data_IF_767590208123
#
_entry.id   IF_767590208123
#
_cell.length_a   1.000
_cell.length_b   1.000
_cell.length_c   1.000
_cell.angle_alpha   90.00
_cell.angle_beta   90.00
_cell.angle_gamma   90.00
#
_symmetry.space_group_name_H-M   'P 1'
#
loop_
_entity.id
_entity.type
_entity.pdbx_description
1 polymer ?
#
# COMPACT_ATOMS: atom_id res chain seq x y z
N UNK A 1 18.95 -6.96 -37.93
CA UNK A 1 18.04 -5.83 -38.68
C UNK A 1 16.60 -6.05 -37.67
N UNK A 2 16.06 -5.20 -37.12
CA UNK A 2 14.56 -5.55 -36.59
C UNK A 2 13.37 -4.41 -37.42
N UNK A 3 12.87 -4.95 -37.91
CA UNK A 3 11.86 -3.99 -38.39
C UNK A 3 10.45 -3.59 -37.87
N UNK A 4 11.02 -2.76 -36.93
CA UNK A 4 9.87 -2.01 -36.24
C UNK A 4 9.28 -0.61 -37.06
N UNK A 5 8.19 -1.36 -38.17
CA UNK A 5 8.07 -0.28 -38.81
C UNK A 5 7.06 0.70 -37.49
N UNK A 6 7.32 2.10 -37.99
CA UNK A 6 6.48 3.09 -37.40
C UNK A 6 4.83 3.15 -37.92
N UNK A 7 4.13 2.75 -37.19
CA UNK A 7 2.88 2.83 -37.80
C UNK A 7 2.70 4.12 -37.23
N UNK A 8 3.11 5.54 -37.97
CA UNK A 8 2.12 6.39 -38.00
C UNK A 8 0.33 6.45 -37.64
N UNK A 9 0.00 6.68 -36.29
CA UNK A 9 -1.49 6.85 -36.22
C UNK A 9 -2.17 7.84 -37.13
N UNK A 10 -3.05 6.91 -37.55
CA UNK A 10 -3.75 8.26 -38.24
C UNK A 10 -5.01 8.58 -37.76
N UNK A 11 -5.81 9.24 -37.42
CA UNK A 11 -6.56 10.05 -36.70
C UNK A 11 -7.60 9.82 -37.56
N UNK A 12 -8.93 8.78 -37.07
CA UNK A 12 -9.68 8.59 -37.79
C UNK A 12 -11.21 9.36 -37.45
N UNK A 13 -12.03 10.06 -37.90
CA UNK A 13 -12.91 11.14 -38.05
C UNK A 13 -14.00 11.03 -36.56
N UNK A 14 -14.07 9.63 -36.32
CA UNK A 14 -14.47 8.50 -35.15
C UNK A 14 -13.45 9.73 -34.16
N UNK A 15 -12.49 9.70 -34.23
CA UNK A 15 -11.26 10.04 -32.81
C UNK A 15 -11.33 11.54 -32.88
N UNK A 16 -12.06 12.64 -33.62
CA UNK A 16 -12.11 14.11 -33.64
C UNK A 16 -13.78 13.89 -32.86
N UNK A 17 -14.92 12.69 -33.19
CA UNK A 17 -16.14 13.25 -32.24
C UNK A 17 -16.20 13.10 -31.05
N UNK A 18 -15.17 11.75 -30.88
CA UNK A 18 -15.09 11.24 -28.84
C UNK A 18 -14.41 12.64 -28.37
N UNK A 19 -13.31 12.95 -29.04
CA UNK A 19 -12.83 14.12 -28.43
C UNK A 19 -14.15 15.38 -28.38
N UNK A 20 -14.56 16.11 -29.81
CA UNK A 20 -15.42 16.93 -29.21
C UNK A 20 -16.80 16.42 -28.01
N UNK A 21 -17.17 15.17 -27.98
CA UNK A 21 -17.80 14.83 -27.18
C UNK A 21 -17.08 14.94 -25.49
N UNK A 22 -16.10 14.71 -25.29
CA UNK A 22 -15.04 14.40 -24.33
C UNK A 22 -14.86 16.11 -23.91
N UNK A 23 -14.48 17.19 -24.98
CA UNK A 23 -14.47 18.16 -24.69
C UNK A 23 -15.95 19.07 -24.05
N UNK A 24 -17.27 18.83 -25.19
CA UNK A 24 -18.36 18.89 -24.58
C UNK A 24 -18.71 18.27 -23.25
N UNK A 25 -18.71 17.42 -22.85
CA UNK A 25 -18.67 16.92 -21.77
C UNK A 25 -17.70 17.47 -20.24
N UNK A 26 -16.55 18.10 -20.57
CA UNK A 26 -15.60 18.67 -19.51
C UNK A 26 -16.32 20.00 -19.63
N UNK A 27 -16.86 20.92 -20.47
CA UNK A 27 -17.76 22.05 -20.71
C UNK A 27 -19.16 21.87 -20.16
N UNK A 28 -19.45 21.32 -19.87
CA UNK A 28 -21.17 21.25 -19.44
C UNK A 28 -20.54 20.61 -17.85
N UNK A 29 -20.14 19.44 -17.35
CA UNK A 29 -19.62 19.88 -16.13
C UNK A 29 -19.23 21.04 -15.19
N UNK A 30 -18.20 21.66 -16.15
CA UNK A 30 -17.39 22.81 -15.70
C UNK A 30 -18.67 24.10 -15.61
N UNK A 31 -19.65 24.14 -16.71
CA UNK A 31 -20.71 25.30 -16.55
C UNK A 31 -21.71 24.41 -15.09
N UNK A 32 -22.53 23.01 -15.62
CA UNK A 32 -22.67 22.66 -14.64
C UNK A 32 -22.25 22.75 -12.75
N UNK A 33 -20.87 22.82 -12.65
CA UNK A 33 -20.43 23.27 -11.30
C UNK A 33 -20.73 24.91 -11.54
N UNK A 34 -20.09 25.65 -12.27
CA UNK A 34 -20.19 27.13 -12.07
C UNK A 34 -21.54 27.52 -11.50
N UNK A 35 -22.44 26.78 -12.32
CA UNK A 35 -23.89 27.89 -12.31
C UNK A 35 -24.81 26.64 -10.86
N UNK A 36 -24.43 25.70 -10.81
CA UNK A 36 -25.31 24.62 -9.69
C UNK A 36 -24.58 25.32 -8.34
N UNK A 37 -22.98 25.17 -8.03
CA UNK A 37 -22.49 25.31 -7.43
C UNK A 37 -21.84 26.50 -7.41
N UNK A 38 -22.53 28.18 -6.45
CA UNK A 38 -22.05 29.16 -6.63
C UNK A 38 -20.76 29.10 -5.46
N UNK A 39 -19.77 27.82 -5.94
CA UNK A 39 -18.33 28.01 -4.76
C UNK A 39 -17.33 29.24 -5.30
N UNK A 40 -16.93 29.65 -4.52
CA UNK A 40 -16.02 30.88 -4.93
C UNK A 40 -14.96 29.52 -4.58
N UNK A 41 -13.99 28.89 -5.56
CA UNK A 41 -12.34 28.48 -5.30
C UNK A 41 -11.71 28.84 -4.31
N UNK A 42 -11.51 28.91 -3.03
CA UNK A 42 -10.78 29.54 -1.96
C UNK A 42 -9.72 28.27 -1.32
N UNK A 43 -8.69 28.51 -2.54
CA UNK A 43 -7.26 27.38 -2.42
C UNK A 43 -6.53 27.81 -0.56
N UNK A 44 -6.66 29.79 -0.29
CA UNK A 44 -6.55 29.79 0.58
C UNK A 44 -6.33 28.89 2.10
N UNK A 45 -7.01 28.12 2.23
CA UNK A 45 -7.05 27.19 3.50
C UNK A 45 -6.47 25.88 3.45
N UNK A 46 -6.12 25.66 2.54
CA UNK A 46 -5.37 24.45 2.23
C UNK A 46 -4.05 24.25 3.11
N UNK A 47 -2.87 25.46 3.13
CA UNK A 47 -2.00 25.30 3.93
C UNK A 47 -1.90 25.15 5.40
N UNK A 48 -3.22 25.43 5.75
CA UNK A 48 -4.03 24.94 7.09
C UNK A 48 -4.07 23.63 7.81
N UNK A 49 -4.65 22.69 6.43
CA UNK A 49 -4.89 21.66 6.68
C UNK A 49 -3.88 20.66 6.37
N UNK A 50 -2.31 21.46 6.07
CA UNK A 50 -0.96 20.82 6.11
C UNK A 50 -0.25 20.40 6.89
N UNK A 51 -0.65 22.14 7.27
CA UNK A 51 0.54 22.49 8.23
C UNK A 51 -0.54 23.24 9.57
N UNK A 52 -0.20 22.85 10.71
CA UNK A 52 -0.69 24.15 11.47
C UNK A 52 0.16 24.41 12.96
N UNK A 53 -0.15 25.54 13.14
CA UNK A 53 1.06 25.88 14.28
C UNK A 53 0.68 25.56 15.60
N UNK A 54 1.42 24.57 16.29
CA UNK A 54 1.33 24.15 17.57
C UNK A 54 1.66 24.93 19.02
N UNK A 55 0.29 25.80 19.14
CA UNK A 55 0.95 26.98 20.57
C UNK A 55 1.92 26.45 21.73
N UNK A 56 1.41 25.36 22.11
CA UNK A 56 2.20 24.71 23.22
C UNK A 56 3.42 24.00 23.27
N UNK A 57 3.66 23.67 21.79
CA UNK A 57 5.20 23.14 21.51
C UNK A 57 5.76 24.17 20.57
N UNK A 58 5.14 25.17 20.12
CA UNK A 58 6.01 26.70 19.80
C UNK A 58 6.71 25.98 18.40
N UNK A 59 5.93 25.21 17.84
CA UNK A 59 6.58 25.09 16.51
C UNK A 59 5.42 24.55 15.59
N UNK A 60 5.99 24.78 13.79
CA UNK A 60 4.96 23.68 13.22
C UNK A 60 5.01 22.45 13.35
N UNK A 61 3.27 21.81 13.04
CA UNK A 61 3.31 20.50 12.96
C UNK A 61 2.17 20.05 12.12
N UNK A 62 2.52 18.71 11.53
CA UNK A 62 1.83 18.02 10.35
C UNK A 62 0.22 18.44 11.18
N UNK A 63 -0.43 18.78 10.06
CA UNK A 63 -1.77 18.34 10.19
C UNK A 63 -2.57 17.67 9.43
N UNK A 64 -4.09 17.44 9.61
CA UNK A 64 -4.46 16.39 9.44
C UNK A 64 -4.65 15.43 8.00
N UNK A 65 -4.10 16.34 6.56
CA UNK A 65 -3.68 15.61 5.63
C UNK A 65 -2.51 15.00 5.53
N UNK A 66 -1.84 16.09 6.04
CA UNK A 66 0.20 15.80 6.00
C UNK A 66 0.27 14.01 6.99
N UNK A 67 -0.65 14.31 8.23
CA UNK A 67 -0.38 13.56 8.99
C UNK A 67 -0.87 11.94 8.50
N UNK A 68 -2.22 12.19 7.35
CA UNK A 68 -2.67 10.81 6.71
C UNK A 68 -1.64 10.73 5.58
N UNK A 69 -1.19 11.45 4.83
CA UNK A 69 -0.03 11.22 4.07
C UNK A 69 1.15 10.78 4.51
N UNK A 70 1.71 10.91 5.86
CA UNK A 70 2.76 9.95 6.06
C UNK A 70 2.19 8.74 7.05
N UNK A 71 1.17 8.46 7.30
CA UNK A 71 0.44 7.13 7.67
C UNK A 71 0.86 6.52 6.64
N UNK A 72 0.20 6.93 5.19
CA UNK A 72 0.20 6.13 3.95
C UNK A 72 1.30 5.65 3.61
N UNK A 73 2.44 6.76 4.10
CA UNK A 73 3.94 6.33 3.01
C UNK A 73 4.41 5.25 4.48
N UNK A 74 4.22 5.52 6.16
CA UNK A 74 5.32 4.44 7.06
C UNK A 74 4.02 2.81 6.23
N UNK A 75 2.63 3.12 6.32
CA UNK A 75 2.07 1.55 5.98
C UNK A 75 2.80 1.26 4.89
N UNK A 76 3.09 2.18 3.65
CA UNK A 76 3.76 0.96 2.33
C UNK A 76 5.02 1.00 2.57
N UNK A 77 5.96 1.47 3.01
CA UNK A 77 7.34 1.18 3.45
C UNK A 77 7.32 0.31 4.31
N UNK A 78 6.65 0.23 5.41
CA UNK A 78 7.03 -1.27 6.61
C UNK A 78 6.22 -2.26 5.55
N UNK A 79 4.88 -2.42 5.05
CA UNK A 79 4.40 -3.15 4.56
C UNK A 79 5.02 -4.20 3.43
N UNK A 80 5.64 -3.18 2.69
CA UNK A 80 6.51 -3.50 1.60
C UNK A 80 8.08 -4.29 1.88
N UNK A 81 8.64 -3.82 2.92
CA UNK A 81 9.42 -4.04 3.55
C UNK A 81 9.64 -5.63 3.87
N UNK A 82 8.74 -6.05 4.62
CA UNK A 82 7.98 -6.95 5.38
C UNK A 82 7.54 -8.17 4.28
N UNK A 83 6.48 -7.68 3.17
CA UNK A 83 6.56 -8.61 2.07
C UNK A 83 7.09 -8.77 1.08
N UNK A 84 8.49 -7.90 0.69
CA UNK A 84 9.92 -8.16 0.37
C UNK A 84 9.96 -10.06 0.53
N UNK A 85 10.24 -9.67 2.33
CA UNK A 85 11.22 -10.48 3.50
C UNK A 85 10.70 -11.83 3.08
N UNK A 86 8.78 -11.49 3.10
CA UNK A 86 8.15 -13.37 3.56
C UNK A 86 7.95 -13.86 2.07
N UNK A 87 7.88 -12.70 1.12
CA UNK A 87 7.60 -13.05 -0.44
C UNK A 87 9.31 -13.96 -1.16
N UNK A 88 9.95 -13.69 -0.24
CA UNK A 88 11.44 -13.68 -0.90
C UNK A 88 11.76 -14.99 -0.14
N UNK A 89 11.73 -15.18 0.86
CA UNK A 89 11.35 -16.35 1.57
C UNK A 89 10.48 -17.33 1.06
N UNK A 90 9.13 -17.31 0.92
CA UNK A 90 8.33 -18.33 0.37
C UNK A 90 8.68 -18.39 -1.24
N UNK A 91 9.25 -17.54 -1.74
CA UNK A 91 9.37 -17.89 -3.44
C UNK A 91 10.26 -18.65 -3.70
N UNK A 92 11.69 -18.82 -2.56
CA UNK A 92 12.84 -19.56 -2.68
C UNK A 92 12.14 -21.01 -2.02
N UNK A 93 11.74 -20.96 -1.12
CA UNK A 93 10.53 -22.48 -0.96
C UNK A 93 9.97 -23.00 -2.18
N UNK A 94 9.42 -22.38 -2.80
CA UNK A 94 8.56 -22.53 -3.83
C UNK A 94 8.68 -23.17 -4.65
N UNK A 95 10.79 -23.24 -5.02
CA UNK A 95 11.69 -23.46 -5.83
C UNK A 95 12.33 -25.24 -5.63
N UNK A 96 12.07 -25.28 -4.35
CA UNK A 96 12.30 -26.26 -3.16
C UNK A 96 12.29 -27.28 -4.15
N UNK A 97 13.43 -28.70 -3.77
CA UNK A 97 13.22 -29.59 -4.25
C UNK A 97 12.31 -30.63 -3.57
N UNK A 98 12.53 -30.30 -1.82
CA UNK A 98 11.56 -31.07 -0.94
C UNK A 98 10.13 -30.90 -0.91
N UNK A 99 9.03 -31.25 -1.00
CA UNK A 99 7.92 -31.76 -0.87
C UNK A 99 7.32 -30.25 0.33
N UNK A 100 7.48 -30.68 2.00
CA UNK A 100 6.96 -29.58 2.75
C UNK A 100 7.29 -28.06 2.39
N UNK A 101 8.78 -27.38 2.31
CA UNK A 101 8.99 -26.28 1.85
C UNK A 101 8.20 -25.62 0.68
N UNK A 102 7.69 -26.39 -0.62
CA UNK A 102 7.00 -26.13 -1.80
C UNK A 102 5.54 -26.27 -1.42
N UNK A 103 4.86 -27.31 -0.25
CA UNK A 103 3.50 -27.02 0.16
C UNK A 103 2.94 -25.93 0.88
N UNK A 104 4.02 -25.86 2.03
CA UNK A 104 3.74 -24.33 2.78
C UNK A 104 4.19 -23.69 1.82
N UNK A 105 4.61 -23.33 1.06
CA UNK A 105 4.63 -22.16 -0.50
C UNK A 105 3.15 -21.87 -0.60
N UNK A 106 2.97 -22.99 -1.14
CA UNK A 106 1.55 -23.66 -1.78
C UNK A 106 0.49 -23.10 -1.45
N UNK A 107 0.80 -23.42 0.21
CA UNK A 107 -1.00 -22.92 0.74
C UNK A 107 -1.13 -22.04 1.03
N UNK A 108 0.38 -20.88 1.35
CA UNK A 108 0.12 -19.85 1.61
C UNK A 108 -0.43 -18.71 0.56
N UNK A 109 0.11 -18.84 -0.33
CA UNK A 109 -0.03 -18.04 -1.68
C UNK A 109 -1.20 -18.75 -2.30
N UNK A 110 -1.94 -19.74 -2.29
CA UNK A 110 -3.35 -19.75 -2.26
C UNK A 110 -4.13 -19.79 -1.74
N UNK A 111 -3.80 -19.48 -0.45
CA UNK A 111 -5.02 -18.98 0.47
C UNK A 111 -5.27 -17.35 0.16
N UNK A 112 -3.81 -16.79 0.22
CA UNK A 112 -4.32 -15.41 0.14
C UNK A 112 -4.61 -15.03 -0.76
N UNK A 113 -4.54 -15.94 -2.15
CA UNK A 113 -5.31 -15.30 -3.61
C UNK A 113 -6.66 -15.69 -3.74
N UNK A 114 -6.86 -16.59 -2.72
CA UNK A 114 -8.30 -17.12 -3.08
C UNK A 114 -9.42 -16.64 -2.28
N UNK A 115 -9.14 -15.40 -1.35
CA UNK A 115 -9.51 -14.70 -0.43
C UNK A 115 -10.18 -13.50 -1.06
N UNK A 116 -11.28 -13.02 -0.61
CA UNK A 116 -11.67 -11.28 -1.40
C UNK A 116 -11.03 -10.42 -0.34
N UNK A 117 -9.87 -9.58 -0.73
CA UNK A 117 -9.34 -8.37 -0.70
C UNK A 117 -10.11 -7.66 0.62
N UNK A 118 -11.28 -7.37 0.59
CA UNK A 118 -12.06 -6.77 1.68
C UNK A 118 -12.20 -7.72 2.81
N UNK A 119 -12.88 -8.90 2.58
CA UNK A 119 -12.75 -9.78 3.71
C UNK A 119 -11.17 -10.12 4.31
N UNK A 120 -10.01 -10.06 3.69
CA UNK A 120 -9.27 -10.38 4.37
C UNK A 120 -8.48 -8.67 4.99
N UNK A 121 -8.93 -8.07 4.38
CA UNK A 121 -8.97 -6.57 5.40
C UNK A 121 -9.67 -6.53 6.71
N UNK A 122 -11.07 -6.93 6.35
CA UNK A 122 -11.73 -6.72 7.48
C UNK A 122 -11.16 -8.00 8.83
N UNK A 123 -11.26 -8.85 8.88
CA UNK A 123 -10.30 -10.37 9.40
C UNK A 123 -9.26 -9.81 10.30
N UNK A 124 -8.44 -8.70 9.41
CA UNK A 124 -7.04 -8.03 10.07
C UNK A 124 -7.31 -6.68 10.70
N UNK A 125 -8.31 -5.97 10.41
CA UNK A 125 -9.00 -5.09 11.14
C UNK A 125 -9.98 -5.34 12.62
N UNK A 126 -10.75 -6.31 12.65
CA UNK A 126 -11.79 -6.90 13.35
C UNK A 126 -11.29 -8.11 14.47
N UNK A 127 -10.37 -8.40 13.41
CA UNK A 127 -10.02 -10.38 14.43
C UNK A 127 -9.04 -9.76 14.91
N UNK A 128 -7.95 -9.82 13.88
CA UNK A 128 -6.12 -9.26 14.75
C UNK A 128 -6.13 -8.23 15.45
N UNK A 129 -6.59 -6.83 15.08
CA UNK A 129 -6.49 -5.69 16.11
C UNK A 129 -7.26 -5.98 17.07
N UNK A 130 -8.15 -6.44 16.98
CA UNK A 130 -9.40 -6.30 17.99
C UNK A 130 -9.04 -7.83 19.16
N UNK A 131 -8.46 -8.60 18.73
CA UNK A 131 -8.28 -9.61 19.82
C UNK A 131 -7.02 -10.43 19.82
N UNK A 132 -6.00 -10.39 18.88
CA UNK A 132 -4.69 -10.80 18.53
C UNK A 132 -3.52 -9.74 19.30
N UNK A 133 -3.62 -8.40 19.27
CA UNK A 133 -2.74 -7.30 19.24
C UNK A 133 -2.66 -7.37 20.85
N UNK A 134 -4.44 -7.26 21.87
CA UNK A 134 -4.07 -7.51 23.12
C UNK A 134 -3.26 -8.59 24.00
N UNK A 135 -4.02 -9.86 22.99
CA UNK A 135 -3.37 -11.04 23.67
C UNK A 135 -1.60 -11.06 23.27
N UNK A 136 -0.96 -10.25 22.18
CA UNK A 136 -0.07 -10.04 22.36
C UNK A 136 0.79 -8.64 23.21
N UNK A 137 -0.08 -8.33 24.20
CA UNK A 137 0.01 -7.55 25.09
C UNK A 137 0.39 -5.94 24.82
N UNK A 138 0.09 -5.55 23.54
CA UNK A 138 0.66 -4.37 22.71
C UNK A 138 0.08 -3.33 23.74
N UNK A 139 -1.14 -3.40 24.02
CA UNK A 139 -2.08 -2.17 24.95
C UNK A 139 -0.86 -1.88 25.97
N UNK A 140 -0.83 -3.18 26.81
CA UNK A 140 -0.32 -3.32 28.09
C UNK A 140 1.65 -2.19 27.89
N UNK A 141 2.05 -3.00 26.84
CA UNK A 141 3.69 -1.82 26.47
C UNK A 141 3.09 -0.83 25.92
N UNK A 142 2.31 -0.55 25.81
CA UNK A 142 2.36 1.15 25.12
C UNK A 142 1.87 2.06 26.81
N UNK A 143 1.39 1.30 27.15
CA UNK A 143 0.93 1.83 28.91
C UNK A 143 2.14 1.83 29.17
N UNK A 144 3.08 0.90 29.59
CA UNK A 144 4.18 0.72 30.77
C UNK A 144 5.43 1.70 29.92
N UNK A 145 5.60 1.90 28.75
CA UNK A 145 6.44 2.25 27.83
C UNK A 145 7.09 3.45 28.51
N UNK A 146 8.40 3.94 28.34
CA UNK A 146 8.77 5.46 28.85
C UNK A 146 8.66 6.35 27.21
N UNK A 147 8.77 7.63 27.89
CA UNK A 147 8.50 8.73 26.83
C UNK A 147 9.08 8.50 25.91
N UNK A 148 10.44 8.26 26.00
CA UNK A 148 11.52 8.24 24.68
C UNK A 148 10.76 7.02 23.93
N UNK A 149 10.72 6.00 24.38
CA UNK A 149 10.02 4.53 23.52
C UNK A 149 8.75 5.42 22.91
N UNK A 150 7.82 5.79 23.11
CA UNK A 150 7.16 6.29 22.52
C UNK A 150 7.14 7.20 21.55
N UNK A 151 7.90 7.79 21.67
CA UNK A 151 8.41 8.65 21.19
C UNK A 151 9.13 8.36 19.50
N UNK A 152 10.08 7.67 19.98
CA UNK A 152 10.48 6.61 18.97
C UNK A 152 9.46 5.70 18.15
N UNK A 153 8.15 5.00 18.64
CA UNK A 153 7.28 4.37 17.80
C UNK A 153 6.37 5.33 17.38
N UNK A 154 5.95 6.43 18.07
CA UNK A 154 5.28 7.84 17.27
C UNK A 154 5.90 8.30 16.14
N UNK A 155 7.23 8.37 15.78
CA UNK A 155 8.01 8.80 14.63
C UNK A 155 8.32 7.47 13.78
N UNK A 156 8.09 6.46 13.90
CA UNK A 156 8.33 5.23 13.02
C UNK A 156 7.14 4.65 12.62
N UNK A 157 5.84 4.70 13.29
CA UNK A 157 4.68 3.92 13.07
C UNK A 157 3.46 5.17 12.95
N UNK A 158 3.94 5.76 13.51
CA UNK A 158 2.60 7.19 13.86
C UNK A 158 2.09 7.43 15.09
N UNK A 159 1.15 7.82 15.73
CA UNK A 159 0.40 7.92 16.83
C UNK A 159 0.59 6.59 17.40
N UNK A 160 1.04 6.48 19.05
CA UNK A 160 1.45 5.47 19.89
C UNK A 160 -0.38 4.68 20.22
N UNK A 161 -1.42 5.70 20.20
CA UNK A 161 -2.85 4.96 20.73
C UNK A 161 -3.58 4.59 19.22
N UNK A 162 -2.44 4.40 18.04
CA UNK A 162 -2.96 3.72 16.60
C UNK A 162 -2.24 2.31 16.70
N UNK A 163 -0.93 2.27 17.26
CA UNK A 163 0.04 1.36 16.79
C UNK A 163 -0.61 -0.45 16.87
N UNK A 164 -1.33 -0.07 17.62
CA UNK A 164 -2.06 -1.69 17.12
C UNK A 164 -3.07 -2.19 15.77
N UNK A 165 -3.88 -0.87 14.88
CA UNK A 165 -4.27 -0.76 13.88
C UNK A 165 -3.51 -0.47 12.56
N UNK A 166 -2.07 0.12 13.26
CA UNK A 166 -1.10 0.10 12.09
C UNK A 166 -0.19 -1.24 12.03
N UNK A 167 0.00 -1.76 12.99
CA UNK A 167 0.62 -2.82 13.31
C UNK A 167 -0.57 -4.55 12.31
N UNK A 168 -1.26 -4.00 12.91
CA UNK A 168 -1.92 -4.97 11.79
C UNK A 168 -2.30 -4.41 10.41
N UNK A 169 -2.38 -3.49 10.01
CA UNK A 169 -2.97 -3.41 8.71
C UNK A 169 -1.19 -3.55 8.20
N UNK A 170 -0.31 -3.11 8.23
CA UNK A 170 1.32 -3.39 7.86
C UNK A 170 1.39 -5.05 7.85
N UNK A 171 0.90 -5.76 9.15
CA UNK A 171 0.90 -7.42 8.72
C UNK A 171 0.09 -8.08 7.55
N UNK A 172 -1.40 -7.13 7.44
CA UNK A 172 -2.41 -7.73 6.83
C UNK A 172 -1.68 -6.83 5.59
N UNK A 173 -1.33 -6.11 4.60
CA UNK A 173 -0.67 -5.55 3.32
C UNK A 173 0.94 -6.52 3.13
N UNK A 174 1.07 -6.75 3.84
CA UNK A 174 2.77 -7.74 3.98
C UNK A 174 1.75 -8.77 3.49
N UNK A 175 1.14 -9.55 4.21
CA UNK A 175 0.78 -11.05 3.80
C UNK A 175 0.13 -10.70 2.59
N UNK A 176 -0.81 -9.99 2.08
CA UNK A 176 -1.18 -9.45 0.98
C UNK A 176 -0.16 -9.82 -0.40
N UNK A 177 0.46 -8.77 -0.30
CA UNK A 177 1.44 -8.16 -1.34
C UNK A 177 2.81 -9.32 -1.17
N UNK A 178 3.06 -9.77 -0.08
CA UNK A 178 3.71 -10.84 -0.35
C UNK A 178 3.42 -12.23 -0.90
N UNK A 179 2.13 -12.75 -1.36
CA UNK A 179 2.13 -13.25 -2.04
C UNK A 179 2.21 -13.33 -3.49
N UNK A 180 2.45 -11.97 -3.76
CA UNK A 180 2.67 -11.55 -5.51
C UNK A 180 3.82 -11.82 -5.46
N UNK A 181 5.06 -10.67 -4.15
CA UNK A 181 6.46 -11.23 -4.43
C UNK A 181 6.53 -12.41 -4.41
N UNK A 182 6.26 -13.35 -3.86
CA UNK A 182 6.33 -15.04 -3.92
C UNK A 182 6.22 -15.76 -5.31
N UNK A 183 5.43 -15.21 -6.11
CA UNK A 183 5.30 -15.48 -7.69
C UNK A 183 6.72 -14.93 -8.16
N UNK A 184 6.94 -13.54 -8.11
CA UNK A 184 7.64 -12.85 -9.13
C UNK A 184 9.29 -13.60 -8.70
N UNK A 185 9.47 -13.70 -7.34
CA UNK A 185 10.88 -14.24 -7.21
C UNK A 185 10.85 -15.72 -7.84
N UNK A 186 9.72 -16.71 -7.18
CA UNK A 186 9.28 -17.94 -8.03
C UNK A 186 10.12 -17.76 -9.60
N UNK A 187 9.14 -16.96 -10.36
CA UNK A 187 9.31 -16.85 -11.98
C UNK A 187 10.72 -16.28 -11.82
N UNK A 188 11.21 -15.59 -10.77
CA UNK A 188 12.82 -14.78 -11.38
C UNK A 188 13.70 -15.56 -11.60
N UNK A 189 13.84 -17.07 -9.79
CA UNK A 189 14.49 -17.81 -10.01
C UNK A 189 14.27 -19.00 -10.98
N UNK A 190 13.26 -19.15 -11.45
CA UNK A 190 12.80 -20.26 -12.82
C UNK A 190 13.46 -19.62 -14.21
N UNK A 191 13.37 -18.48 -14.19
CA UNK A 191 13.68 -17.78 -15.78
C UNK A 191 15.25 -18.00 -16.23
N UNK A 192 15.90 -18.85 -15.14
CA UNK A 192 17.58 -18.40 -14.75
C UNK A 192 18.07 -20.06 -15.71
N UNK A 193 18.29 -19.97 -16.37
CA UNK A 193 19.03 -21.36 -17.68
C UNK A 193 19.39 -22.34 -16.39
N UNK A 194 18.71 -23.73 -16.65
CA UNK A 194 19.82 -25.12 -15.98
C UNK A 194 21.36 -25.32 -16.02
N UNK A 195 22.08 -25.05 -17.06
CA UNK A 195 23.26 -24.92 -17.04
C UNK A 195 24.21 -24.29 -15.91
N UNK A 196 23.51 -22.74 -15.75
CA UNK A 196 23.89 -21.63 -14.95
C UNK A 196 23.51 -22.13 -13.30
N UNK A 197 22.40 -23.01 -13.34
CA UNK A 197 22.27 -23.43 -11.67
C UNK A 197 22.79 -24.50 -11.21
N UNK A 198 23.39 -25.48 -12.04
CA UNK A 198 24.25 -26.16 -11.85
C UNK A 198 25.71 -25.77 -11.94
N UNK A 199 26.32 -24.76 -12.25
CA UNK A 199 27.28 -24.38 -11.95
C UNK A 199 28.06 -23.68 -10.42
N UNK A 200 27.31 -23.06 -10.14
CA UNK A 200 27.52 -22.28 -8.67
C UNK A 200 26.93 -23.69 -7.78
#
# INVERSE_FOLDING_TARGET
MSPYSNRKRRLHWLDFIIIALMLGLVAYVYYRVDTVLHYNWDWSFLPQYLLRWDEQQQHWVANILLQGLLTTLRLAFWSMLLAAFIGTLMGVMRTAKRLLPRLISRVYVELIRNIPPLVFIFIFYFFISGQLMPLLGIEDFIRSASPDTLNVLGWLFGPPELLENVLSGIICLALFEGAYVTEIVRAGIQAIPHGQREAG
#
